data_IF_967481120431
#
_entry.id   IF_967481120431
#
_cell.length_a   1.000
_cell.length_b   1.000
_cell.length_c   1.000
_cell.angle_alpha   90.00
_cell.angle_beta   90.00
_cell.angle_gamma   90.00
#
_symmetry.space_group_name_H-M   'P 1'
#
loop_
_entity.id
_entity.type
_entity.pdbx_description
1 polymer ?
#
# COMPACT_ATOMS: atom_id res chain seq x y z
N UNK A 1 10.97 -47.88 13.96
CA UNK A 1 11.07 -46.84 13.07
C UNK A 1 9.82 -46.42 14.13
N UNK A 2 9.60 -44.50 14.22
CA UNK A 2 8.69 -44.27 14.77
C UNK A 2 7.22 -44.16 14.04
N UNK A 3 6.09 -44.60 14.62
CA UNK A 3 4.96 -43.75 13.82
C UNK A 3 4.37 -42.42 14.56
N UNK A 4 2.84 -42.24 13.69
CA UNK A 4 2.23 -41.05 13.84
C UNK A 4 1.54 -40.97 15.51
N UNK A 5 1.88 -42.45 16.20
CA UNK A 5 1.01 -42.64 17.50
C UNK A 5 1.77 -42.21 18.37
N UNK A 6 3.43 -42.39 18.21
CA UNK A 6 4.50 -41.73 18.98
C UNK A 6 5.06 -40.36 19.08
N UNK A 7 4.66 -39.95 17.99
CA UNK A 7 4.27 -38.62 17.88
C UNK A 7 3.13 -37.71 18.15
N UNK A 8 2.11 -38.25 18.43
CA UNK A 8 1.09 -37.79 19.35
C UNK A 8 1.32 -37.70 20.81
N UNK A 9 1.30 -39.05 20.94
CA UNK A 9 1.98 -39.53 22.43
C UNK A 9 3.02 -38.50 23.12
N UNK A 10 3.55 -38.33 22.13
CA UNK A 10 4.72 -37.05 22.74
C UNK A 10 4.21 -35.90 23.04
N UNK A 11 3.43 -35.56 22.10
CA UNK A 11 2.60 -33.98 22.55
C UNK A 11 1.55 -34.44 23.65
N UNK A 12 0.91 -35.14 23.50
CA UNK A 12 -0.05 -35.22 24.79
C UNK A 12 0.34 -34.88 26.07
N UNK A 13 1.88 -35.85 25.72
CA UNK A 13 2.35 -35.73 27.04
C UNK A 13 3.18 -34.60 27.76
N UNK A 14 2.90 -33.90 26.66
CA UNK A 14 3.58 -32.22 27.30
C UNK A 14 1.54 -31.31 27.31
N UNK A 15 0.94 -32.05 27.51
CA UNK A 15 -0.19 -31.30 27.68
C UNK A 15 -0.96 -30.96 26.19
N UNK A 16 -0.73 -31.52 25.32
CA UNK A 16 -1.10 -30.74 23.86
C UNK A 16 -1.87 -31.18 23.27
N UNK A 17 -3.12 -31.84 22.81
CA UNK A 17 -3.88 -32.71 22.02
C UNK A 17 -4.20 -31.96 20.80
N UNK A 18 -3.53 -31.05 20.34
CA UNK A 18 -3.30 -29.96 18.55
C UNK A 18 -1.98 -30.38 18.34
N UNK A 19 -1.36 -30.22 17.20
CA UNK A 19 -0.36 -30.70 16.29
C UNK A 19 -0.25 -28.71 16.24
N UNK A 20 -1.56 -27.83 15.79
CA UNK A 20 -1.35 -26.41 15.87
C UNK A 20 -1.04 -25.87 17.43
N UNK A 21 -1.63 -26.12 18.45
CA UNK A 21 -1.94 -25.68 19.79
C UNK A 21 -0.25 -25.77 20.44
N UNK A 22 0.53 -27.26 19.81
CA UNK A 22 2.03 -27.26 20.35
C UNK A 22 2.69 -26.50 19.49
N UNK A 23 2.62 -26.13 18.13
CA UNK A 23 3.32 -25.71 17.10
C UNK A 23 3.13 -24.32 17.48
N UNK A 24 2.09 -23.31 18.01
CA UNK A 24 2.03 -22.06 18.51
C UNK A 24 2.40 -21.88 20.00
N UNK A 25 2.44 -23.15 20.88
CA UNK A 25 3.25 -23.10 21.96
C UNK A 25 4.53 -23.02 22.03
N UNK A 26 5.29 -24.07 20.94
CA UNK A 26 6.70 -24.02 20.93
C UNK A 26 7.37 -22.21 19.84
N UNK A 27 6.68 -21.82 19.18
CA UNK A 27 6.25 -20.66 18.66
C UNK A 27 6.12 -19.35 19.22
N UNK A 28 5.63 -19.26 20.39
CA UNK A 28 5.28 -18.75 21.56
C UNK A 28 4.25 -17.57 21.06
N UNK A 29 3.72 -18.23 20.12
CA UNK A 29 2.78 -17.64 19.11
C UNK A 29 1.37 -17.66 19.79
N UNK A 30 0.77 -17.94 21.06
CA UNK A 30 0.05 -17.74 21.85
C UNK A 30 0.13 -16.73 22.64
N UNK A 31 1.46 -16.23 22.72
CA UNK A 31 1.45 -14.96 23.40
C UNK A 31 1.72 -13.59 22.67
N UNK A 32 0.49 -13.30 22.92
CA UNK A 32 0.08 -11.40 21.84
C UNK A 32 0.75 -10.59 22.33
N UNK A 33 1.75 -10.05 21.35
CA UNK A 33 2.36 -8.82 21.80
C UNK A 33 1.54 -7.67 22.44
N UNK A 34 1.76 -6.60 23.33
CA UNK A 34 1.25 -5.60 23.28
C UNK A 34 1.42 -4.31 22.69
N UNK A 35 0.42 -3.71 21.91
CA UNK A 35 0.72 -2.46 21.21
C UNK A 35 1.44 -1.64 21.87
N UNK A 36 2.71 -1.24 21.29
CA UNK A 36 3.36 0.26 21.88
C UNK A 36 2.73 1.12 21.60
N UNK A 37 1.89 2.08 22.67
CA UNK A 37 1.60 2.98 21.91
C UNK A 37 2.31 4.30 21.76
N UNK A 38 3.93 4.54 22.29
CA UNK A 38 4.99 4.91 22.52
C UNK A 38 5.53 5.01 21.10
N UNK A 39 5.91 3.83 20.62
CA UNK A 39 6.76 3.44 19.63
C UNK A 39 5.66 4.03 18.52
N UNK A 40 4.20 3.60 18.40
CA UNK A 40 3.30 4.03 17.42
C UNK A 40 3.33 5.57 16.99
N UNK A 41 3.20 6.40 18.30
CA UNK A 41 3.81 7.71 18.28
C UNK A 41 4.85 8.43 17.93
N UNK A 42 5.86 7.87 18.03
CA UNK A 42 6.93 7.75 17.31
C UNK A 42 7.23 7.95 15.78
N UNK A 43 6.42 6.75 15.33
CA UNK A 43 5.94 6.59 13.73
C UNK A 43 5.03 7.30 13.15
N UNK A 44 3.87 7.56 14.49
CA UNK A 44 3.12 8.52 13.30
C UNK A 44 3.97 10.63 13.55
N UNK A 45 4.53 10.40 14.50
CA UNK A 45 5.37 12.07 14.31
C UNK A 45 6.63 11.56 12.88
N UNK A 46 6.94 10.82 13.09
CA UNK A 46 8.16 10.47 11.67
C UNK A 46 6.91 10.64 10.17
N UNK A 47 5.66 9.94 10.51
CA UNK A 47 4.99 10.43 8.91
C UNK A 47 4.66 12.00 8.89
N UNK A 48 4.79 12.91 9.78
CA UNK A 48 4.12 13.82 9.74
C UNK A 48 5.75 14.87 9.05
N UNK A 49 6.92 14.54 9.88
CA UNK A 49 8.32 14.72 9.08
C UNK A 49 8.66 14.55 7.99
N UNK A 50 8.41 12.95 7.35
CA UNK A 50 8.43 12.97 6.02
C UNK A 50 7.62 13.86 4.87
N UNK A 51 6.05 14.37 5.13
CA UNK A 51 5.41 14.68 4.51
C UNK A 51 5.62 16.13 4.55
N UNK A 52 6.19 16.88 5.44
CA UNK A 52 6.65 18.13 5.45
C UNK A 52 8.09 18.36 4.31
N UNK A 53 8.88 17.61 4.51
CA UNK A 53 10.11 17.30 4.16
C UNK A 53 10.02 17.13 2.59
N UNK A 54 8.97 16.28 2.29
CA UNK A 54 8.40 16.31 0.87
C UNK A 54 7.80 17.62 0.57
N UNK A 55 6.86 18.44 0.89
CA UNK A 55 5.89 19.38 0.70
C UNK A 55 7.63 20.71 0.64
N UNK A 56 8.55 20.58 1.01
CA UNK A 56 9.25 21.77 0.92
C UNK A 56 9.65 21.80 -0.89
N UNK A 57 9.92 20.97 -1.29
CA UNK A 57 10.37 20.33 -2.80
C UNK A 57 9.05 20.29 -3.49
N UNK A 58 7.82 20.16 -3.47
CA UNK A 58 7.00 19.26 -4.22
C UNK A 58 6.42 20.57 -4.86
N UNK A 59 6.04 20.23 -6.33
CA UNK A 59 5.64 21.24 -7.32
C UNK A 59 4.37 21.99 -7.00
N UNK A 60 3.73 21.50 -6.45
CA UNK A 60 2.27 21.26 -5.76
C UNK A 60 2.02 22.04 -4.39
N UNK A 61 3.21 22.61 -3.77
CA UNK A 61 3.56 22.39 -2.64
C UNK A 61 2.21 22.93 -1.60
N UNK A 62 1.79 22.47 -0.64
CA UNK A 62 0.82 23.22 0.35
C UNK A 62 1.52 24.48 0.80
N UNK A 63 0.48 25.07 0.98
CA UNK A 63 0.46 26.07 2.04
C UNK A 63 0.84 26.06 3.27
N UNK A 64 1.00 26.24 4.80
CA UNK A 64 1.16 25.75 5.36
C UNK A 64 -0.56 25.43 6.56
N UNK A 65 -0.72 26.24 6.41
CA UNK A 65 -2.27 25.84 6.19
C UNK A 65 -3.40 25.04 5.99
N UNK A 66 -2.63 24.57 4.50
CA UNK A 66 -3.57 23.38 3.69
C UNK A 66 -2.39 21.82 3.94
N UNK A 67 -1.35 22.26 4.94
CA UNK A 67 -0.46 21.28 5.23
C UNK A 67 -1.05 20.58 6.59
N UNK A 68 -1.09 21.28 7.14
CA UNK A 68 -1.81 21.46 8.62
C UNK A 68 -2.87 20.71 8.58
N UNK A 69 -3.66 21.25 7.87
CA UNK A 69 -5.37 20.46 7.28
C UNK A 69 -5.30 19.09 6.65
N UNK A 70 -4.02 18.94 6.23
CA UNK A 70 -3.57 17.62 5.48
C UNK A 70 -3.50 16.55 6.95
N UNK A 71 -2.41 16.95 7.58
CA UNK A 71 -2.26 16.17 8.74
C UNK A 71 -3.01 16.02 9.86
N UNK A 72 -4.07 16.99 9.92
CA UNK A 72 -5.13 16.82 10.84
C UNK A 72 -6.51 15.70 10.16
N UNK A 73 -6.44 15.79 9.14
CA UNK A 73 -7.67 15.07 8.58
C UNK A 73 -7.16 13.53 8.02
N UNK A 74 -5.95 13.13 7.04
CA UNK A 74 -5.24 12.04 6.76
C UNK A 74 -4.54 11.18 7.71
N UNK A 75 -3.50 12.07 8.98
CA UNK A 75 -3.04 11.46 10.15
C UNK A 75 -3.54 11.52 11.37
N UNK A 76 -3.77 12.17 11.98
CA UNK A 76 -4.37 12.51 13.27
C UNK A 76 -5.83 11.52 13.13
N UNK A 77 -7.11 12.26 12.49
CA UNK A 77 -8.40 11.92 12.46
C UNK A 77 -8.11 9.95 12.01
N UNK A 78 -7.20 9.01 11.43
CA UNK A 78 -7.12 8.44 10.68
C UNK A 78 -6.55 7.02 11.97
N UNK A 79 -5.30 7.77 12.46
CA UNK A 79 -4.91 7.30 13.25
C UNK A 79 -5.78 7.17 14.60
N UNK A 80 -6.38 7.88 15.04
CA UNK A 80 -7.36 7.96 16.13
C UNK A 80 -8.29 6.78 15.53
N UNK A 81 -9.02 7.01 14.52
CA UNK A 81 -9.87 6.07 14.05
C UNK A 81 -9.46 4.42 14.03
N UNK A 82 -8.00 4.20 13.98
CA UNK A 82 -7.33 3.01 14.04
C UNK A 82 -7.35 2.62 15.17
N UNK A 83 -7.15 3.02 16.65
CA UNK A 83 -6.41 2.51 17.70
C UNK A 83 -8.39 3.12 18.26
N UNK A 84 -8.84 3.87 18.40
CA UNK A 84 -10.42 3.67 18.94
C UNK A 84 -11.38 1.96 18.28
N UNK A 85 -11.09 1.74 16.96
CA UNK A 85 -11.48 0.77 16.63
C UNK A 85 -11.15 -0.56 16.65
N UNK A 86 -10.19 -0.38 17.23
CA UNK A 86 -8.69 -1.57 18.05
C UNK A 86 -8.54 -2.15 16.46
N UNK A 87 -8.59 -2.17 15.16
CA UNK A 87 -8.20 -2.20 13.79
C UNK A 87 -6.92 -2.26 14.13
N UNK A 88 -6.06 -1.89 14.75
CA UNK A 88 -4.66 -1.99 15.12
C UNK A 88 -4.11 -3.61 15.33
N UNK A 89 -4.95 -4.11 15.95
CA UNK A 89 -4.91 -5.29 16.79
C UNK A 89 -4.74 -6.66 15.48
N UNK A 90 -5.70 -6.01 14.43
CA UNK A 90 -5.92 -7.04 12.87
C UNK A 90 -4.88 -6.53 11.90
N UNK A 91 -3.93 -5.45 11.89
CA UNK A 91 -3.38 -4.89 11.57
C UNK A 91 -2.16 -6.04 11.15
N UNK A 92 -1.80 -7.42 10.49
CA UNK A 92 -0.62 -8.02 10.55
C UNK A 92 -0.49 -8.32 9.43
N UNK A 93 1.16 -8.36 9.34
CA UNK A 93 1.94 -9.02 8.15
C UNK A 93 2.90 -9.89 8.42
N UNK A 94 3.00 -11.21 8.42
CA UNK A 94 3.71 -12.09 8.04
C UNK A 94 5.14 -11.91 9.31
N UNK A 95 4.61 -11.91 10.76
CA UNK A 95 4.76 -12.01 11.95
C UNK A 95 5.37 -10.36 12.07
N UNK A 96 5.26 -9.22 11.28
CA UNK A 96 5.29 -8.03 11.30
C UNK A 96 4.81 -7.48 12.63
N UNK A 97 5.15 -6.56 13.74
CA UNK A 97 4.74 -5.47 14.96
C UNK A 97 3.38 -4.92 13.82
N UNK A 98 2.44 -4.96 14.90
CA UNK A 98 1.13 -4.38 14.43
C UNK A 98 1.20 -2.54 14.11
N UNK A 99 1.81 -1.94 14.44
CA UNK A 99 2.64 -0.67 14.60
C UNK A 99 3.46 -0.54 13.29
N UNK A 100 4.18 -1.15 13.03
CA UNK A 100 4.96 -0.93 11.45
C UNK A 100 4.52 -1.66 10.41
N UNK A 101 3.21 -2.58 10.53
CA UNK A 101 2.27 -2.80 9.61
C UNK A 101 1.46 -1.57 9.34
N UNK A 102 0.33 -0.52 10.62
CA UNK A 102 0.12 0.91 10.53
C UNK A 102 0.57 1.51 9.97
N UNK A 103 2.22 1.86 10.07
CA UNK A 103 3.10 2.79 9.87
C UNK A 103 3.21 2.41 8.17
N UNK A 104 3.84 1.07 7.53
CA UNK A 104 3.81 1.18 6.51
C UNK A 104 2.06 1.34 5.56
N UNK A 105 1.13 1.13 6.24
CA UNK A 105 -0.07 0.74 5.15
C UNK A 105 -0.34 3.07 5.57
N UNK A 106 -0.05 3.66 6.53
CA UNK A 106 -0.38 4.95 6.31
C UNK A 106 0.73 5.61 5.81
N UNK A 107 1.72 5.59 5.18
CA UNK A 107 2.88 5.64 4.55
C UNK A 107 1.94 5.57 3.03
N UNK A 108 1.83 4.94 2.67
CA UNK A 108 0.91 4.12 1.36
C UNK A 108 -0.11 5.04 1.06
N UNK A 109 -1.30 5.21 2.01
CA UNK A 109 -2.08 6.39 1.68
C UNK A 109 -2.33 7.20 2.27
N UNK A 110 -0.74 7.84 2.77
CA UNK A 110 -0.52 9.47 2.64
C UNK A 110 -0.35 9.56 1.32
N UNK A 111 0.72 8.43 0.88
CA UNK A 111 1.29 9.15 -0.77
C UNK A 111 -0.23 9.16 -1.44
N UNK A 112 -1.14 8.60 -1.72
CA UNK A 112 -2.46 8.41 -2.76
C UNK A 112 -3.34 9.59 -2.17
N UNK A 113 -3.16 10.38 -0.73
CA UNK A 113 -3.83 11.27 -0.75
C UNK A 113 -2.98 12.81 -1.21
N UNK A 114 -1.77 13.19 -0.53
CA UNK A 114 -0.98 13.94 -0.64
C UNK A 114 -0.92 14.47 -2.09
N UNK A 115 -0.14 13.22 -3.27
CA UNK A 115 -0.41 13.90 -4.52
C UNK A 115 -1.55 13.71 -5.01
N UNK A 116 -2.67 13.81 -4.85
CA UNK A 116 -3.94 14.10 -5.49
C UNK A 116 -4.12 15.34 -6.51
N UNK A 117 -2.94 16.30 -6.20
CA UNK A 117 -2.85 17.53 -7.37
C UNK A 117 -1.91 17.22 -8.16
N UNK A 118 -1.07 16.61 -8.20
CA UNK A 118 -0.42 16.29 -9.39
C UNK A 118 -1.06 15.31 -10.05
N UNK A 119 -1.70 14.08 -9.18
CA UNK A 119 -2.67 13.22 -10.39
C UNK A 119 -3.57 13.78 -11.56
N UNK A 120 -4.07 15.03 -10.54
CA UNK A 120 -4.94 15.89 -11.25
C UNK A 120 -4.68 15.98 -12.53
N UNK A 121 -3.41 16.76 -12.14
CA UNK A 121 -2.76 17.80 -13.45
C UNK A 121 -2.67 16.95 -14.14
N UNK A 122 -2.08 15.60 -13.82
CA UNK A 122 -1.30 14.42 -14.71
C UNK A 122 -2.63 14.12 -15.85
N UNK A 123 -3.82 13.56 -15.55
CA UNK A 123 -5.06 13.65 -16.14
C UNK A 123 -5.75 14.18 -16.76
N UNK A 124 -4.91 15.42 -16.05
CA UNK A 124 -5.81 16.87 -17.05
C UNK A 124 -7.61 16.76 -16.30
N UNK A 125 -7.86 16.54 -15.42
CA UNK A 125 -8.89 16.12 -14.36
C UNK A 125 -8.79 17.09 -13.05
N UNK A 126 -10.30 17.35 -12.34
CA UNK A 126 -10.30 17.92 -11.45
C UNK A 126 -10.08 17.18 -10.11
N UNK A 127 -9.52 17.82 -9.06
CA UNK A 127 -9.14 16.93 -7.59
C UNK A 127 -10.10 16.02 -7.10
N UNK A 128 -11.50 16.53 -7.01
CA UNK A 128 -12.72 16.91 -6.33
C UNK A 128 -13.32 15.62 -7.29
N UNK A 129 -12.83 15.17 -8.56
CA UNK A 129 -13.60 13.73 -9.07
C UNK A 129 -12.68 12.88 -9.11
N UNK A 130 -11.73 12.69 -8.54
CA UNK A 130 -10.50 11.53 -7.56
C UNK A 130 -11.15 10.88 -6.39
N UNK A 131 -12.13 10.03 -7.05
CA UNK A 131 -12.89 9.30 -5.74
C UNK A 131 -12.45 8.20 -5.59
N UNK A 132 -12.53 7.47 -4.29
CA UNK A 132 -12.06 6.08 -3.76
C UNK A 132 -12.65 5.16 -4.13
N UNK A 133 -12.01 4.07 -4.83
CA UNK A 133 -12.74 3.19 -5.00
C UNK A 133 -12.54 1.66 -4.43
N UNK A 134 -11.04 1.83 -3.45
CA UNK A 134 -10.70 0.81 -2.66
C UNK A 134 -11.61 0.79 -1.22
N UNK A 135 -11.62 -0.71 -0.95
CA UNK A 135 -12.21 -1.09 -0.29
C UNK A 135 -11.12 -0.98 1.37
N UNK A 136 -10.27 -0.39 1.61
CA UNK A 136 -9.25 -0.35 2.37
C UNK A 136 -9.33 1.10 2.92
N UNK A 137 -10.57 2.34 2.97
CA UNK A 137 -10.57 3.42 3.07
C UNK A 137 -10.94 3.52 4.65
N UNK A 138 -10.81 4.56 5.22
CA UNK A 138 -11.10 4.54 6.84
C UNK A 138 -12.18 5.54 7.18
N UNK A 139 -12.80 5.69 5.97
CA UNK A 139 -14.56 6.59 5.85
C UNK A 139 -15.48 5.41 6.88
N UNK A 140 -15.69 4.08 6.45
CA UNK A 140 -16.07 3.05 7.22
C UNK A 140 -15.51 2.22 7.57
N UNK A 141 -15.07 2.13 8.89
CA UNK A 141 -14.23 0.82 9.75
C UNK A 141 -15.26 -0.36 9.47
N UNK A 142 -16.33 -0.11 9.41
CA UNK A 142 -17.06 -2.01 9.48
C UNK A 142 -16.42 -2.28 7.71
N UNK A 143 -16.15 -1.43 7.07
CA UNK A 143 -16.15 -1.84 5.41
C UNK A 143 -14.73 -2.36 5.05
N UNK A 144 -13.64 -2.15 5.92
CA UNK A 144 -12.38 -2.04 6.12
C UNK A 144 -11.87 -3.02 5.78
N UNK A 145 -11.25 -3.60 4.39
CA UNK A 145 -10.84 -5.10 4.01
C UNK A 145 -9.61 -4.48 3.05
N UNK A 146 -8.80 -5.46 3.33
CA UNK A 146 -7.67 -5.11 2.24
C UNK A 146 -8.52 -5.53 1.13
N UNK A 147 -8.23 -5.08 -0.10
CA UNK A 147 -8.37 -5.42 -0.87
C UNK A 147 -7.25 -5.08 -2.27
N UNK A 148 -7.45 -6.16 -3.04
CA UNK A 148 -6.85 -6.13 -4.44
C UNK A 148 -7.06 -4.60 -5.09
N UNK A 149 -8.43 -4.22 -5.03
CA UNK A 149 -8.88 -3.15 -6.18
C UNK A 149 -7.88 -1.64 -6.42
N UNK A 150 -8.16 -1.01 -6.72
CA UNK A 150 -7.20 0.10 -7.25
C UNK A 150 -7.85 1.01 -6.20
N UNK A 151 -6.89 1.93 -5.73
CA UNK A 151 -7.43 2.89 -5.17
C UNK A 151 -8.56 4.26 -5.35
N UNK A 152 -8.46 4.10 -6.46
CA UNK A 152 -9.29 6.06 -7.01
C UNK A 152 -9.97 5.12 -8.90
N UNK A 153 -11.14 5.52 -8.96
CA UNK A 153 -12.01 5.83 -9.91
C UNK A 153 -11.85 7.53 -10.33
N UNK A 154 -11.37 7.39 -12.01
CA UNK A 154 -11.65 9.11 -12.49
C UNK A 154 -12.78 9.11 -13.25
N UNK A 155 -13.89 10.17 -13.75
CA UNK A 155 -14.41 10.25 -13.95
C UNK A 155 -15.12 8.90 -14.83
N UNK A 156 -15.35 7.91 -14.27
CA UNK A 156 -16.15 6.96 -14.31
C UNK A 156 -15.57 5.77 -15.33
N UNK A 157 -14.24 5.67 -15.95
CA UNK A 157 -13.92 5.45 -16.75
C UNK A 157 -12.24 4.97 -16.75
N UNK A 158 -11.81 5.23 -15.54
CA UNK A 158 -9.80 4.87 -15.52
C UNK A 158 -9.57 4.68 -13.91
N UNK A 159 -9.49 3.12 -13.88
CA UNK A 159 -8.83 3.16 -12.32
C UNK A 159 -7.46 3.49 -12.22
N UNK A 160 -7.25 4.05 -10.83
CA UNK A 160 -6.17 3.83 -10.69
C UNK A 160 -5.50 3.61 -9.75
N UNK A 161 -4.54 2.92 -9.80
CA UNK A 161 -3.43 2.31 -8.38
C UNK A 161 -2.45 3.14 -8.45
N UNK A 162 -2.66 3.55 -6.89
CA UNK A 162 -1.24 4.71 -5.93
C UNK A 162 -0.05 3.36 -5.39
N UNK A 163 0.59 3.28 -6.20
CA UNK A 163 2.20 2.79 -5.23
C UNK A 163 2.88 4.05 -5.03
N UNK A 164 4.14 3.65 -4.00
CA UNK A 164 5.23 4.20 -3.56
C UNK A 164 6.27 3.40 -3.58
N UNK A 165 7.42 4.10 -4.11
CA UNK A 165 8.88 3.32 -3.20
C UNK A 165 9.52 4.20 -2.58
N UNK A 166 10.07 3.55 -1.71
CA UNK A 166 10.45 4.35 -0.53
C UNK A 166 12.28 3.98 -0.31
N UNK A 167 12.83 2.64 -0.99
CA UNK A 167 13.78 2.14 -1.21
C UNK A 167 14.65 2.19 -2.64
N UNK A 168 14.24 2.63 -3.56
CA UNK A 168 14.44 2.82 -4.82
C UNK A 168 14.29 1.18 -5.58
N UNK A 169 13.52 0.26 -5.21
CA UNK A 169 12.51 -0.81 -6.21
C UNK A 169 11.29 -0.49 -6.38
N UNK A 170 11.50 -0.17 -7.19
CA UNK A 170 9.99 0.23 -7.98
C UNK A 170 9.61 -0.93 -8.54
N UNK A 171 8.66 -2.09 -8.12
CA UNK A 171 7.86 -3.35 -8.41
C UNK A 171 6.29 -3.13 -8.76
N UNK A 172 5.32 -3.55 -9.38
CA UNK A 172 4.22 -3.39 -9.12
C UNK A 172 3.74 -5.33 -8.74
N UNK A 173 3.02 -5.53 -7.73
CA UNK A 173 2.59 -7.05 -7.14
C UNK A 173 1.54 -7.46 -8.25
N UNK A 174 2.56 -8.69 -8.54
CA UNK A 174 1.25 -9.49 -9.69
C UNK A 174 0.02 -9.46 -9.44
N UNK A 175 -0.79 -9.64 -8.44
CA UNK A 175 -2.33 -9.00 -8.28
C UNK A 175 -2.87 -7.91 -8.39
N UNK A 176 -2.19 -7.08 -7.93
CA UNK A 176 -2.61 -5.75 -8.82
C UNK A 176 -2.72 -5.74 -10.41
N UNK A 177 -1.99 -6.18 -11.52
CA UNK A 177 -1.62 -6.38 -12.57
C UNK A 177 -3.09 -7.67 -12.38
N UNK A 178 -3.19 -8.84 -12.54
CA UNK A 178 -4.43 -9.76 -12.53
C UNK A 178 -5.44 -8.91 -11.92
N UNK A 179 -6.25 -7.83 -11.08
CA UNK A 179 -7.11 -7.46 -10.98
C UNK A 179 -7.53 -6.26 -12.16
N UNK A 180 -6.38 -5.74 -12.16
CA UNK A 180 -6.17 -4.64 -13.21
C UNK A 180 -6.88 -5.39 -14.88
N UNK A 181 -6.14 -6.68 -14.88
CA UNK A 181 -6.97 -7.45 -16.28
C UNK A 181 -8.52 -7.85 -16.35
N UNK A 182 -8.45 -8.33 -14.94
CA UNK A 182 -9.96 -8.73 -14.66
C UNK A 182 -10.97 -7.47 -14.76
N UNK A 183 -10.59 -6.41 -14.25
CA UNK A 183 -11.90 -5.10 -14.25
C UNK A 183 -11.80 -4.89 -15.50
N UNK A 184 -10.50 -4.78 -16.54
CA UNK A 184 -10.34 -4.59 -17.82
C UNK A 184 -11.79 -5.69 -18.88
N UNK A 185 -11.69 -6.90 -18.60
CA UNK A 185 -12.46 -7.60 -19.02
C UNK A 185 -13.70 -7.69 -18.74
N UNK A 186 -14.26 -7.45 -17.38
CA UNK A 186 -15.57 -7.66 -17.03
C UNK A 186 -16.09 -5.90 -17.05
N UNK A 187 -15.39 -5.25 -16.75
CA UNK A 187 -16.09 -3.39 -16.62
C UNK A 187 -15.59 -2.46 -17.53
N UNK A 188 -15.17 -3.04 -18.28
CA UNK A 188 -14.37 -2.14 -19.51
C UNK A 188 -13.40 -1.11 -19.08
N UNK A 189 -12.98 -1.09 -18.10
CA UNK A 189 -12.52 0.02 -17.47
C UNK A 189 -10.58 -0.60 -17.64
N UNK A 190 -10.13 0.34 -17.99
CA UNK A 190 -8.28 -0.07 -17.97
C UNK A 190 -8.20 0.91 -16.25
N UNK A 191 -7.32 -0.13 -16.19
CA UNK A 191 -6.40 0.09 -15.09
C UNK A 191 -5.02 1.23 -14.97
N UNK A 192 -4.32 1.73 -14.75
CA UNK A 192 -3.46 2.90 -14.55
C UNK A 192 -2.43 2.58 -12.99
N UNK A 193 -1.19 2.37 -12.79
CA UNK A 193 -0.41 2.59 -11.78
C UNK A 193 -0.02 3.70 -12.08
N UNK A 194 0.04 4.73 -11.35
CA UNK A 194 0.55 5.41 -10.94
C UNK A 194 1.50 5.50 -9.39
N UNK A 195 3.11 5.57 -10.14
CA UNK A 195 4.29 5.06 -8.87
C UNK A 195 4.86 6.41 -8.67
N UNK A 196 4.86 6.46 -7.34
CA UNK A 196 5.44 7.58 -6.65
C UNK A 196 7.09 7.19 -5.67
N UNK A 197 8.32 6.93 -6.93
CA UNK A 197 9.35 6.37 -5.90
C UNK A 197 10.07 7.74 -5.42
N UNK A 198 9.66 7.79 -4.26
CA UNK A 198 10.10 8.87 -3.03
C UNK A 198 11.72 8.75 -2.74
N UNK A 199 12.29 7.81 -3.07
CA UNK A 199 13.46 7.17 -2.88
C UNK A 199 14.46 8.45 -3.84
N UNK A 200 13.96 8.09 -5.03
CA UNK A 200 14.98 9.26 -6.28
C UNK A 200 13.81 10.54 -6.81
N UNK A 201 12.57 10.53 -5.91
CA UNK A 201 11.54 11.73 -6.24
C UNK A 201 11.37 11.78 -7.84
N UNK A 202 10.86 10.68 -8.10
CA UNK A 202 10.08 10.59 -9.60
C UNK A 202 8.94 9.61 -9.59
N UNK A 203 8.14 9.68 -10.63
CA UNK A 203 7.13 9.52 -11.12
C UNK A 203 6.87 8.67 -12.13
N UNK A 204 6.32 7.37 -12.60
CA UNK A 204 6.08 6.40 -13.19
C UNK A 204 4.21 6.45 -13.52
N UNK A 205 4.13 6.20 -14.77
CA UNK A 205 2.74 5.57 -14.97
C UNK A 205 2.70 4.76 -16.24
N UNK A 206 1.78 3.76 -15.43
CA UNK A 206 2.12 2.15 -15.73
C UNK A 206 0.37 1.84 -16.27
N UNK A 207 0.18 1.45 -17.88
CA UNK A 207 -0.91 0.85 -17.97
C UNK A 207 -0.74 -0.44 -17.49
N UNK A 208 -1.26 -0.71 -16.36
CA UNK A 208 -1.20 -2.24 -16.11
C UNK A 208 -2.15 -3.78 -16.47
N UNK A 209 -3.34 -2.81 -16.66
CA UNK A 209 -4.07 -3.45 -17.09
C UNK A 209 -3.81 -3.87 -18.93
N UNK A 210 -2.78 -3.94 -19.37
CA UNK A 210 -2.46 -3.82 -20.45
C UNK A 210 -1.56 -4.92 -20.74
N UNK A 211 -0.39 -5.20 -19.47
CA UNK A 211 0.65 -6.18 -19.30
C UNK A 211 0.47 -7.34 -19.40
N UNK A 212 1.45 -8.21 -20.48
CA UNK A 212 1.10 -9.60 -20.73
C UNK A 212 2.14 -10.53 -19.86
N UNK A 213 1.37 -11.40 -20.13
CA UNK A 213 2.24 -12.41 -19.11
C UNK A 213 3.87 -13.19 -19.31
N UNK A 214 3.78 -12.58 -20.66
CA UNK A 214 5.11 -13.03 -21.01
C UNK A 214 6.32 -11.80 -21.46
N UNK A 215 5.76 -10.74 -20.66
CA UNK A 215 6.23 -9.45 -20.60
C UNK A 215 7.77 -9.61 -19.66
N UNK A 216 8.63 -9.53 -20.38
CA UNK A 216 10.18 -9.26 -19.70
C UNK A 216 10.24 -8.72 -18.32
N UNK A 217 9.82 -7.94 -18.34
CA UNK A 217 9.75 -7.01 -16.44
C UNK A 217 9.15 -8.02 -15.87
N UNK A 218 8.46 -8.74 -16.29
CA UNK A 218 8.22 -10.32 -15.14
C UNK A 218 9.48 -10.89 -14.45
N UNK A 219 9.61 -10.37 -13.01
CA UNK A 219 10.78 -10.93 -12.36
C UNK A 219 10.36 -11.50 -10.90
N UNK A 220 11.34 -12.76 -10.73
CA UNK A 220 10.53 -12.92 -9.20
C UNK A 220 11.66 -12.45 -8.15
N UNK A 221 10.86 -12.29 -7.13
CA UNK A 221 11.77 -11.28 -6.00
C UNK A 221 12.02 -12.45 -4.63
N UNK A 222 13.38 -12.78 -4.32
CA UNK A 222 13.72 -13.53 -3.37
C UNK A 222 13.38 -12.41 -1.86
N UNK A 223 13.13 -11.31 -2.12
CA UNK A 223 13.33 -10.33 -0.75
C UNK A 223 11.85 -10.34 -0.70
N UNK A 224 10.92 -10.55 -1.40
CA UNK A 224 9.39 -10.70 -1.17
C UNK A 224 9.26 -12.25 -1.52
N UNK A 225 9.64 -12.71 -0.61
CA UNK A 225 9.33 -14.82 -0.26
C UNK A 225 9.09 -15.24 -1.78
N UNK A 226 10.08 -14.61 -2.63
CA UNK A 226 10.04 -15.24 -4.12
C UNK A 226 8.54 -15.35 -4.95
N UNK A 227 7.67 -13.90 -4.46
CA UNK A 227 6.68 -13.32 -5.25
C UNK A 227 7.19 -13.06 -6.16
N UNK A 228 6.04 -13.56 -7.69
CA UNK A 228 6.28 -12.43 -9.16
C UNK A 228 5.62 -11.31 -9.00
N UNK A 229 6.71 -10.10 -9.55
CA UNK A 229 6.46 -8.82 -9.72
C UNK A 229 6.55 -8.03 -10.98
N UNK A 230 5.97 -7.38 -11.21
CA UNK A 230 6.83 -6.61 -13.02
C UNK A 230 7.34 -5.78 -12.40
N UNK A 231 8.99 -5.89 -12.79
CA UNK A 231 9.44 -4.52 -12.35
C UNK A 231 9.63 -3.14 -13.25
N UNK A 232 8.69 -1.65 -12.74
CA UNK A 232 9.04 -0.54 -13.74
C UNK A 232 10.22 -0.28 -14.04
N UNK A 233 10.49 0.01 -14.97
CA UNK A 233 12.04 0.43 -15.80
C UNK A 233 12.04 1.57 -15.58
N UNK A 234 13.46 2.21 -15.67
CA UNK A 234 13.68 3.40 -15.45
C UNK A 234 13.26 3.73 -16.65
N UNK A 235 12.68 3.96 -17.91
CA UNK A 235 11.83 4.36 -18.89
C UNK A 235 10.35 4.81 -18.90
N UNK A 236 10.22 4.27 -17.62
CA UNK A 236 8.62 4.44 -16.71
C UNK A 236 8.25 5.71 -16.27
N UNK A 237 9.50 6.58 -16.28
CA UNK A 237 9.76 7.14 -15.14
C UNK A 237 9.65 8.74 -15.53
N UNK A 238 8.76 9.14 -16.13
CA UNK A 238 9.06 10.60 -17.09
C UNK A 238 8.61 11.54 -16.82
N UNK A 239 8.27 11.33 -14.88
CA UNK A 239 7.87 13.19 -14.63
C UNK A 239 8.69 13.06 -13.12
N UNK A 240 8.96 14.03 -12.52
CA UNK A 240 9.78 14.36 -11.39
C UNK A 240 8.73 15.11 -10.42
N UNK A 241 8.97 14.91 -9.03
CA UNK A 241 7.93 15.11 -8.01
C UNK A 241 7.77 16.42 -7.33
N UNK A 242 9.33 17.37 -7.93
CA UNK A 242 9.71 18.40 -7.88
C UNK A 242 9.50 19.20 -9.17
N UNK A 243 8.89 18.83 -10.39
CA UNK A 243 8.19 19.32 -11.56
C UNK A 243 7.03 19.41 -11.63
N UNK A 244 6.00 20.48 -12.08
CA UNK A 244 5.10 20.13 -13.21
C UNK A 244 5.09 19.63 -14.22
N UNK A 245 4.67 18.45 -14.21
CA UNK A 245 4.44 17.58 -15.69
C UNK A 245 4.74 18.89 -16.73
N UNK A 246 5.30 18.58 -17.57
CA UNK A 246 5.34 19.07 -19.61
C UNK A 246 4.56 18.49 -20.12
N UNK A 247 3.72 17.39 -19.72
CA UNK A 247 2.93 16.84 -21.27
C UNK A 247 1.81 16.03 -20.06
N UNK A 248 0.33 15.96 -20.34
CA UNK A 248 -0.24 14.98 -19.29
C UNK A 248 -0.34 13.91 -20.02
N UNK A 249 -0.53 12.70 -19.25
CA UNK A 249 -0.37 11.50 -19.32
C UNK A 249 -1.20 11.00 -20.47
N UNK A 250 -0.41 10.56 -21.71
CA UNK A 250 -0.89 9.99 -23.11
C UNK A 250 -1.17 8.55 -23.09
N UNK A 251 -2.69 8.16 -22.47
CA UNK A 251 -2.88 6.51 -22.40
C UNK A 251 -2.68 5.80 -23.82
N UNK A 252 -1.74 6.44 -25.11
CA UNK A 252 -1.23 5.17 -26.01
C UNK A 252 -0.02 5.46 -25.59
N UNK A 253 0.78 6.10 -24.78
CA UNK A 253 2.37 5.16 -24.64
C UNK A 253 2.11 4.02 -23.52
#
# INVERSE_FOLDING_TARGET
MFDNNDFKGYRNCLGFHSQNAFKEFLGAKDIQPCIDFNYLNALKKRLIEIFSAINNIYCFKYSEHELEYFFKNSIERVFSKIVDTHIIHKLTNQGRRPEEVCFSWMRGFLVAEFFKDFIAYLFNTQKETIKFFGGDNFESIESFKRSPKADFLLNNHLLLEVQSGFQGINDIKQHKVLEAQRRLEIDKIPTIVVHFDLFNGQVACVEISKIKENDLNWITRQQMEGQSVFNISQDFFNYKITEKPNRAFDKNQ
#
